data_IF_565545187102
#
_entry.id   IF_565545187102
#
_cell.length_a   1.000
_cell.length_b   1.000
_cell.length_c   1.000
_cell.angle_alpha   90.00
_cell.angle_beta   90.00
_cell.angle_gamma   90.00
#
_symmetry.space_group_name_H-M   'P 1'
#
loop_
_entity.id
_entity.type
_entity.pdbx_description
1 polymer ?
#
# COMPACT_ATOMS: atom_id res chain seq x y z
N UNK A 1 3.10 14.48 22.21
CA UNK A 1 3.79 15.05 20.58
C UNK A 1 4.37 16.61 20.92
N UNK A 2 5.43 17.19 20.56
CA UNK A 2 6.01 18.64 20.27
C UNK A 2 5.30 19.45 19.00
N UNK A 3 4.93 20.51 18.78
CA UNK A 3 4.68 20.98 17.26
C UNK A 3 5.49 20.10 16.29
N UNK A 4 7.03 20.42 16.44
CA UNK A 4 7.68 20.03 15.62
C UNK A 4 7.76 18.51 15.16
N UNK A 5 7.68 17.74 16.19
CA UNK A 5 7.43 16.36 15.68
C UNK A 5 6.30 15.61 15.27
N UNK A 6 5.27 16.53 15.42
CA UNK A 6 3.87 16.56 14.78
C UNK A 6 4.30 16.95 12.88
N UNK A 7 4.36 18.14 13.05
CA UNK A 7 4.49 18.58 11.99
C UNK A 7 5.76 17.67 10.89
N UNK A 8 6.87 17.06 11.03
CA UNK A 8 7.78 15.84 10.64
C UNK A 8 6.55 14.55 10.67
N UNK A 9 5.99 14.18 10.90
CA UNK A 9 5.01 12.99 11.42
C UNK A 9 3.61 13.11 10.10
N UNK A 10 3.69 14.03 9.93
CA UNK A 10 1.89 14.75 9.30
C UNK A 10 2.69 15.18 8.07
N UNK A 11 3.88 15.46 7.80
CA UNK A 11 4.37 15.33 6.56
C UNK A 11 4.82 13.98 5.86
N UNK A 12 5.43 13.53 6.51
CA UNK A 12 5.72 11.80 6.46
C UNK A 12 4.58 11.04 5.94
N UNK A 13 3.80 11.33 6.74
CA UNK A 13 1.92 10.18 6.59
C UNK A 13 1.68 10.60 4.97
N UNK A 14 1.51 12.43 5.19
CA UNK A 14 1.41 13.09 3.42
C UNK A 14 1.85 12.52 2.05
N UNK A 15 3.55 12.54 2.31
CA UNK A 15 4.24 11.65 1.33
C UNK A 15 4.00 10.49 0.97
N UNK A 16 3.80 9.69 2.11
CA UNK A 16 3.71 8.18 2.04
C UNK A 16 2.10 7.92 1.38
N UNK A 17 0.94 8.73 1.95
CA UNK A 17 -0.26 8.59 1.20
C UNK A 17 0.00 9.38 -0.34
N UNK A 18 0.40 10.17 -0.93
CA UNK A 18 0.57 10.16 -2.22
C UNK A 18 1.51 8.90 -3.15
N UNK A 19 2.73 8.36 -2.08
CA UNK A 19 3.28 7.32 -2.59
C UNK A 19 2.32 6.31 -3.02
N UNK A 20 1.52 5.91 -2.04
CA UNK A 20 0.36 4.60 -1.99
C UNK A 20 -0.54 4.67 -3.22
N UNK A 21 -0.69 5.83 -3.63
CA UNK A 21 -1.98 6.02 -4.61
C UNK A 21 -0.76 6.57 -6.20
N UNK A 22 0.01 6.79 -6.35
CA UNK A 22 0.45 7.04 -7.09
C UNK A 22 0.93 6.44 -8.23
N UNK A 23 0.43 4.86 -8.30
CA UNK A 23 0.78 3.65 -9.26
C UNK A 23 2.26 3.45 -9.22
N UNK A 24 3.34 4.62 -8.66
CA UNK A 24 4.91 4.24 -8.99
C UNK A 24 5.00 2.95 -7.95
N UNK A 25 5.95 1.96 -9.16
CA UNK A 25 7.03 1.34 -8.39
C UNK A 25 8.48 1.64 -8.15
N UNK A 26 8.88 2.47 -7.32
CA UNK A 26 10.03 2.69 -8.14
C UNK A 26 11.76 2.24 -6.96
N UNK A 27 12.48 1.58 -7.30
CA UNK A 27 13.52 0.94 -6.75
C UNK A 27 14.18 1.56 -5.96
N UNK A 28 14.04 1.20 -4.38
CA UNK A 28 14.88 1.44 -3.30
C UNK A 28 13.82 2.45 -2.66
N UNK A 29 12.44 2.29 -2.58
CA UNK A 29 11.52 3.09 -2.34
C UNK A 29 11.81 3.06 -0.62
N UNK A 30 11.70 3.39 0.17
CA UNK A 30 11.79 3.59 1.68
C UNK A 30 10.47 3.16 2.30
N UNK A 31 9.58 3.70 1.79
CA UNK A 31 8.19 3.27 2.21
C UNK A 31 7.86 2.20 1.69
N UNK A 32 7.84 1.29 0.46
CA UNK A 32 7.69 0.00 0.14
C UNK A 32 8.49 -1.00 1.35
N UNK A 33 9.98 -0.82 1.58
CA UNK A 33 10.56 -1.41 2.85
C UNK A 33 10.07 -1.57 3.89
N UNK A 34 9.53 -0.39 4.71
CA UNK A 34 9.09 -0.55 5.59
C UNK A 34 7.83 -0.86 5.73
N UNK A 35 6.88 -0.81 5.02
CA UNK A 35 5.41 -0.84 4.69
C UNK A 35 4.39 -1.43 3.79
N UNK A 36 4.01 -2.68 3.87
CA UNK A 36 3.31 -3.25 3.06
C UNK A 36 2.19 -2.95 2.71
N UNK A 37 1.30 -1.90 3.15
CA UNK A 37 0.48 -0.75 2.45
C UNK A 37 0.92 -0.15 1.65
N UNK A 38 1.19 -0.87 0.38
CA UNK A 38 2.04 0.38 -0.74
C UNK A 38 1.09 0.18 -1.73
N UNK A 39 1.27 0.66 -2.91
CA UNK A 39 0.77 0.90 -4.42
C UNK A 39 -0.48 -0.34 -4.79
N UNK A 40 0.55 -1.43 -4.68
CA UNK A 40 0.51 -2.61 -4.84
C UNK A 40 -1.49 -2.86 -3.73
N UNK A 41 -0.64 -3.32 -2.80
CA UNK A 41 -2.08 -2.63 -1.69
C UNK A 41 -3.33 -2.42 -2.01
N UNK A 42 -3.10 -1.03 -2.18
CA UNK A 42 -3.87 0.00 -2.55
C UNK A 42 -4.99 -0.49 -3.84
N UNK A 43 -4.14 -0.62 -4.75
CA UNK A 43 -4.86 -1.34 -6.06
C UNK A 43 -5.66 -2.28 -6.09
N UNK A 44 -5.64 -3.25 -5.07
CA UNK A 44 -6.15 -4.58 -5.04
C UNK A 44 -7.72 -3.71 -3.76
N UNK A 45 -7.17 -2.55 -3.02
CA UNK A 45 -8.59 -2.19 -2.31
C UNK A 45 -9.37 -1.61 -3.47
N UNK A 46 -8.91 -1.03 -4.24
CA UNK A 46 -9.68 -0.06 -5.45
C UNK A 46 -10.69 -1.03 -6.05
N UNK A 47 -10.15 -2.47 -6.80
CA UNK A 47 -11.23 -3.02 -7.29
C UNK A 47 -12.75 -3.22 -7.25
N UNK A 48 -13.35 -3.09 -7.99
CA UNK A 48 -14.70 -2.61 -8.14
C UNK A 48 -15.25 -4.08 -7.29
N UNK A 49 -16.30 -4.08 -6.05
CA UNK A 49 -16.66 -4.78 -5.54
C UNK A 49 -15.91 -5.39 -4.35
N UNK A 50 -14.26 -4.64 -4.22
CA UNK A 50 -13.65 -5.49 -3.23
C UNK A 50 -13.67 -5.61 -1.90
N UNK A 51 -13.78 -5.95 -0.72
CA UNK A 51 -14.19 -5.73 0.33
C UNK A 51 -12.62 -6.15 1.69
N UNK A 52 -12.07 -5.91 0.95
CA UNK A 52 -10.42 -6.42 1.56
C UNK A 52 -9.80 -4.95 1.79
N UNK A 53 -8.55 -4.98 2.56
CA UNK A 53 -7.31 -4.57 2.77
C UNK A 53 -7.61 -3.07 2.92
N UNK A 54 -8.35 -2.94 4.37
CA UNK A 54 -9.07 -1.23 4.76
C UNK A 54 -8.05 -0.39 5.29
N UNK A 55 -6.96 -1.14 5.97
CA UNK A 55 -6.06 -0.41 6.28
C UNK A 55 -5.13 0.74 5.47
N UNK A 56 -5.00 1.68 5.22
CA UNK A 56 -4.03 2.34 4.73
C UNK A 56 -2.96 3.47 4.99
N UNK A 57 -3.06 3.62 6.19
CA UNK A 57 -1.21 4.98 6.45
C UNK A 57 -0.35 3.76 6.89
N UNK A 58 0.02 3.01 7.33
CA UNK A 58 1.08 2.81 7.63
C UNK A 58 1.13 0.87 7.61
N UNK A 59 0.14 -0.08 8.49
CA UNK A 59 0.59 -1.13 8.66
C UNK A 59 -0.50 -2.35 8.02
N UNK A 60 -0.49 -3.17 7.29
CA UNK A 60 -1.70 -3.98 6.91
C UNK A 60 -2.12 -4.90 8.02
N UNK A 61 -1.35 -4.74 9.71
CA UNK A 61 -1.11 -5.63 10.68
C UNK A 61 -3.06 -6.18 11.14
N UNK A 62 -3.78 -5.16 11.15
CA UNK A 62 -5.32 -5.35 11.23
C UNK A 62 -6.03 -5.96 10.59
N UNK A 63 -5.46 -5.66 9.41
CA UNK A 63 -6.18 -6.50 7.90
C UNK A 63 -6.11 -8.08 8.24
N UNK A 64 -4.70 -8.62 8.48
CA UNK A 64 -3.84 -9.50 8.69
C UNK A 64 -4.93 -10.17 10.01
N UNK A 65 -5.06 -9.04 11.43
CA UNK A 65 -5.65 -10.13 12.25
C UNK A 65 -7.18 -9.82 12.01
N UNK A 66 -8.01 -9.19 11.64
CA UNK A 66 -9.21 -9.12 11.49
C UNK A 66 -9.49 -10.12 10.22
N UNK A 67 -9.13 -10.91 9.44
CA UNK A 67 -9.02 -11.76 8.21
C UNK A 67 -9.83 -10.88 7.14
N UNK A 68 -8.88 -9.78 6.98
CA UNK A 68 -9.57 -9.02 6.04
C UNK A 68 -8.41 -8.59 4.93
N UNK A 69 -7.58 -9.23 4.86
CA UNK A 69 -6.59 -9.20 3.97
C UNK A 69 -6.63 -9.71 2.53
N UNK A 70 -6.69 -9.43 1.44
CA UNK A 70 -6.68 -9.96 0.16
C UNK A 70 -5.11 -9.84 -0.11
N UNK A 71 -4.87 -11.54 0.10
CA UNK A 71 -3.49 -11.75 -0.95
C UNK A 71 -3.41 -11.67 -2.29
N UNK A 72 -2.23 -11.11 -2.51
CA UNK A 72 -1.53 -10.74 -4.24
C UNK A 72 -0.59 -11.17 -4.24
N UNK A 73 -0.53 -11.19 -6.01
CA UNK A 73 1.34 -10.99 -6.14
C UNK A 73 1.74 -9.93 -7.09
N UNK A 74 2.83 -9.70 -7.41
CA UNK A 74 3.00 -8.87 -8.23
C UNK A 74 3.50 -9.35 -9.85
N UNK A 75 3.08 -8.87 -10.79
CA UNK A 75 3.19 -10.04 -11.93
C UNK A 75 3.90 -8.60 -12.82
N UNK A 76 5.16 -9.21 -13.87
CA UNK A 76 5.74 -8.01 -15.06
C UNK A 76 4.37 -8.33 -15.77
N UNK A 77 3.71 -7.04 -16.69
CA UNK A 77 2.94 -7.43 -17.96
C UNK A 77 4.04 -7.32 -19.12
N UNK A 78 3.05 -8.06 -20.39
CA UNK A 78 3.58 -8.23 -21.70
C UNK A 78 4.21 -6.41 -21.81
N UNK A 79 3.46 -5.98 -21.74
CA UNK A 79 3.77 -4.23 -22.46
C UNK A 79 4.46 -3.29 -21.66
N UNK A 80 5.25 -3.89 -20.41
CA UNK A 80 6.28 -3.35 -19.45
C UNK A 80 5.13 -3.28 -18.35
N UNK A 81 5.69 -2.31 -17.23
CA UNK A 81 5.56 -2.22 -15.85
C UNK A 81 4.66 -3.71 -14.99
N UNK A 82 4.07 -3.32 -14.07
CA UNK A 82 3.91 -3.98 -12.75
C UNK A 82 2.69 -4.00 -12.71
N UNK A 83 1.82 -5.22 -12.44
CA UNK A 83 0.40 -5.22 -12.05
C UNK A 83 -0.07 -6.13 -10.64
N UNK A 84 -0.48 -5.90 -9.73
CA UNK A 84 -0.99 -6.60 -8.58
C UNK A 84 -2.15 -7.46 -9.11
N UNK A 85 -2.33 -8.52 -8.95
CA UNK A 85 -3.11 -10.07 -9.21
C UNK A 85 -2.86 -10.63 -7.99
N UNK A 86 -4.51 -10.92 -7.95
CA UNK A 86 -5.53 -11.70 -6.45
C UNK A 86 -4.76 -12.92 -7.06
N UNK A 87 -4.21 -13.76 -5.68
CA UNK A 87 -3.72 -15.16 -5.73
C UNK A 87 -5.18 -15.97 -5.81
N UNK A 88 -5.44 -16.77 -6.73
CA UNK A 88 -6.89 -17.37 -6.73
C UNK A 88 -6.42 -18.47 -5.17
N UNK A 89 -7.00 -18.63 -4.16
CA UNK A 89 -7.03 -19.63 -3.19
C UNK A 89 -7.73 -21.07 -4.10
#
# INVERSE_FOLDING_TARGET
MTARTSVLFFCSAVVKTADDHCGLWLPGNIFHIFFQNNTAYHDIHQLPGTKYNYYQPFFSIWDKLLRTHMPYTIVKRHEGGLEARLVKG
#
